data_IF_160254593907
#
_entry.id   IF_160254593907
#
_cell.length_a   1.000
_cell.length_b   1.000
_cell.length_c   1.000
_cell.angle_alpha   90.00
_cell.angle_beta   90.00
_cell.angle_gamma   90.00
#
_symmetry.space_group_name_H-M   'P 1'
#
loop_
_entity.id
_entity.type
_entity.pdbx_description
1 polymer ?
#
# COMPACT_ATOMS: atom_id res chain seq x y z
N UNK A 1 20.36 -24.52 -13.76
CA UNK A 1 19.76 -24.78 -14.51
C UNK A 1 18.88 -25.95 -14.87
N UNK A 2 18.15 -25.74 -15.31
CA UNK A 2 16.85 -26.82 -15.31
C UNK A 2 16.13 -26.55 -13.23
N UNK A 3 16.22 -27.68 -12.26
CA UNK A 3 14.90 -26.96 -11.42
C UNK A 3 15.75 -26.45 -10.50
N UNK A 4 17.11 -25.49 -10.73
CA UNK A 4 18.31 -24.44 -9.57
C UNK A 4 18.38 -23.25 -9.78
N UNK A 5 18.34 -22.31 -9.10
CA UNK A 5 18.87 -20.77 -9.10
C UNK A 5 20.41 -21.18 -9.50
N UNK A 6 21.09 -20.35 -10.46
CA UNK A 6 22.55 -20.72 -10.25
C UNK A 6 23.04 -18.83 -10.23
N UNK A 7 23.72 -18.59 -8.93
CA UNK A 7 24.10 -16.82 -9.32
C UNK A 7 25.02 -17.00 -10.20
N UNK A 8 25.03 -16.17 -11.23
CA UNK A 8 25.78 -15.66 -12.22
C UNK A 8 26.76 -14.08 -12.34
N UNK A 9 28.03 -14.08 -12.05
CA UNK A 9 28.39 -12.74 -12.51
C UNK A 9 28.69 -12.66 -13.47
N UNK A 10 28.51 -11.38 -13.93
CA UNK A 10 28.15 -10.79 -14.84
C UNK A 10 28.95 -9.20 -15.00
N UNK A 11 30.04 -8.77 -16.03
CA UNK A 11 30.97 -8.13 -15.92
C UNK A 11 30.53 -6.65 -17.12
N UNK A 12 30.10 -5.62 -16.58
CA UNK A 12 29.55 -4.70 -16.78
C UNK A 12 30.00 -3.41 -16.43
N UNK A 13 30.08 -2.26 -17.21
CA UNK A 13 30.34 -1.07 -17.02
C UNK A 13 29.81 0.00 -16.18
N UNK A 14 29.75 0.87 -15.74
CA UNK A 14 29.33 1.43 -15.00
C UNK A 14 28.01 2.45 -15.51
N UNK A 15 28.28 2.64 -16.66
CA UNK A 15 27.06 3.33 -17.62
C UNK A 15 25.95 2.72 -18.16
N UNK A 16 25.71 1.19 -17.76
CA UNK A 16 24.58 0.45 -18.09
C UNK A 16 24.15 0.31 -16.68
N UNK A 17 24.95 0.37 -15.75
CA UNK A 17 24.17 0.21 -13.95
C UNK A 17 23.73 1.36 -13.33
N UNK A 18 22.25 1.22 -12.98
CA UNK A 18 21.72 1.98 -12.47
C UNK A 18 21.53 1.73 -10.64
N UNK A 19 21.64 2.49 -9.31
CA UNK A 19 21.76 2.83 -8.18
C UNK A 19 19.89 2.05 -8.16
N UNK A 20 19.80 0.87 -7.44
CA UNK A 20 18.33 0.09 -7.47
C UNK A 20 17.71 0.86 -5.54
N UNK A 21 16.66 1.96 -6.09
CA UNK A 21 16.15 2.30 -4.75
C UNK A 21 14.99 1.85 -3.99
N UNK A 22 15.05 0.64 -4.02
CA UNK A 22 14.44 -0.95 -3.46
C UNK A 22 14.81 -1.15 -2.06
N UNK A 23 15.98 -0.88 -1.74
CA UNK A 23 17.11 -1.05 -0.16
C UNK A 23 16.89 0.42 0.19
N UNK A 24 16.78 1.30 -0.28
CA UNK A 24 16.73 2.78 0.40
C UNK A 24 15.85 3.23 1.71
N UNK A 25 14.49 2.54 1.38
CA UNK A 25 13.20 2.73 2.50
C UNK A 25 13.74 1.71 3.18
N UNK A 26 14.41 0.31 3.38
CA UNK A 26 14.76 -0.57 4.28
C UNK A 26 15.82 0.01 5.43
N UNK A 27 17.08 0.36 4.06
CA UNK A 27 17.90 1.26 5.78
C UNK A 27 17.61 2.40 6.29
N UNK A 28 16.70 3.35 5.43
CA UNK A 28 16.04 4.89 6.68
C UNK A 28 15.02 4.36 7.87
N UNK A 29 14.06 3.35 7.50
CA UNK A 29 13.33 2.40 8.50
C UNK A 29 14.41 1.62 9.67
N UNK A 30 15.35 0.94 9.04
CA UNK A 30 16.58 0.13 9.94
C UNK A 30 16.98 1.40 11.01
N UNK A 31 17.86 2.50 10.69
CA UNK A 31 17.94 3.66 11.75
C UNK A 31 16.91 4.39 12.25
N UNK A 32 16.08 4.23 11.79
CA UNK A 32 14.43 5.12 12.70
C UNK A 32 14.30 3.84 13.04
N UNK A 33 14.48 2.51 13.21
CA UNK A 33 13.98 1.68 14.61
C UNK A 33 14.81 1.70 15.17
N UNK A 34 15.89 1.80 15.23
CA UNK A 34 16.96 1.52 16.32
C UNK A 34 16.92 2.95 16.92
N UNK A 35 16.85 4.39 16.72
CA UNK A 35 16.29 5.77 17.32
C UNK A 35 15.71 5.03 18.31
N UNK A 36 14.09 4.62 17.66
CA UNK A 36 13.23 4.32 18.49
C UNK A 36 13.31 3.66 19.98
N UNK A 37 14.64 2.39 19.25
CA UNK A 37 14.64 1.43 20.83
C UNK A 37 15.60 2.00 21.36
N UNK A 38 16.46 2.71 21.17
CA UNK A 38 17.30 3.61 22.42
C UNK A 38 16.44 4.36 23.16
N UNK A 39 15.95 5.64 22.38
CA UNK A 39 14.93 6.11 23.54
C UNK A 39 13.89 5.18 24.20
N UNK A 40 13.55 4.52 23.74
CA UNK A 40 12.21 3.51 24.26
C UNK A 40 13.42 2.92 25.71
N UNK A 41 14.10 2.06 25.55
CA UNK A 41 15.42 2.17 26.61
C UNK A 41 15.44 3.23 27.05
N UNK A 42 16.38 4.56 27.12
CA UNK A 42 16.32 5.52 28.37
C UNK A 42 14.87 5.54 28.84
N UNK A 43 14.08 5.69 28.04
CA UNK A 43 12.77 5.80 29.45
C UNK A 43 11.73 4.75 29.83
N UNK A 44 12.62 3.49 29.77
CA UNK A 44 12.34 2.27 30.15
C UNK A 44 10.83 1.74 29.71
N UNK A 45 10.53 2.29 28.35
CA UNK A 45 9.05 1.57 27.78
C UNK A 45 9.90 0.20 26.84
N UNK A 46 8.67 -0.31 26.73
CA UNK A 46 8.71 -1.73 25.57
C UNK A 46 7.72 -0.94 24.74
N UNK A 47 8.68 -1.23 23.24
CA UNK A 47 8.09 -0.38 22.30
C UNK A 47 7.98 -2.01 21.07
N UNK A 48 7.41 -2.18 20.25
CA UNK A 48 7.12 -2.89 19.01
C UNK A 48 7.27 -1.85 17.59
N UNK A 49 8.58 -2.12 16.98
CA UNK A 49 8.55 -1.07 15.64
C UNK A 49 8.31 -2.34 14.52
N UNK A 50 7.48 -3.08 14.94
CA UNK A 50 6.98 -4.15 13.83
C UNK A 50 5.76 -3.22 13.17
N UNK A 51 5.89 -3.14 11.19
CA UNK A 51 5.06 -2.77 10.86
C UNK A 51 3.55 -3.03 10.72
N UNK A 52 2.57 -2.40 10.95
CA UNK A 52 0.99 -3.22 10.92
C UNK A 52 0.42 -2.86 9.61
N UNK A 53 -0.01 -4.01 9.14
CA UNK A 53 -1.28 -3.26 8.16
C UNK A 53 -2.25 -2.63 8.34
N UNK A 54 -2.87 -2.00 7.34
CA UNK A 54 -4.01 -1.17 7.60
C UNK A 54 -5.60 -1.94 8.26
N UNK A 55 -5.46 -0.98 9.49
CA UNK A 55 -6.41 -1.99 10.29
C UNK A 55 -8.15 -1.06 9.66
N UNK A 56 -8.85 -1.69 10.12
CA UNK A 56 -11.01 -1.14 10.19
C UNK A 56 -10.69 0.37 10.64
N UNK A 57 -11.33 0.89 9.01
CA UNK A 57 -11.19 2.48 9.19
C UNK A 57 -12.40 2.72 10.64
N UNK A 58 -12.05 3.98 11.64
CA UNK A 58 -12.65 4.14 12.90
C UNK A 58 -13.78 5.15 11.64
N UNK A 59 -14.79 4.79 13.15
CA UNK A 59 -15.91 5.64 12.64
C UNK A 59 -15.61 7.02 12.41
N UNK A 60 -16.53 7.75 11.68
CA UNK A 60 -16.53 9.21 11.62
C UNK A 60 -17.99 9.66 11.35
N UNK A 61 -18.27 10.81 11.24
CA UNK A 61 -19.09 11.90 11.56
C UNK A 61 -19.22 13.13 9.75
N UNK A 62 -19.91 12.82 9.05
CA UNK A 62 -19.98 12.87 7.91
C UNK A 62 -20.95 14.58 7.70
N UNK A 63 -20.44 15.22 8.04
CA UNK A 63 -21.10 16.68 7.90
C UNK A 63 -20.83 17.26 6.63
N UNK A 64 -22.60 18.07 6.09
CA UNK A 64 -22.31 18.65 4.68
C UNK A 64 -22.37 18.31 3.09
N UNK A 65 -22.48 16.92 3.54
CA UNK A 65 -22.53 16.52 2.03
C UNK A 65 -23.79 16.83 0.97
N UNK A 66 -23.84 17.19 0.45
CA UNK A 66 -25.25 17.41 -1.30
C UNK A 66 -24.92 16.11 -1.28
N UNK A 67 -26.38 15.67 -0.82
CA UNK A 67 -27.40 14.26 -0.79
C UNK A 67 -27.87 14.62 -2.64
N UNK A 68 -27.23 13.97 -3.04
CA UNK A 68 -27.95 13.54 -4.37
C UNK A 68 -28.57 12.39 -4.55
N UNK A 69 -30.07 11.98 -4.28
CA UNK A 69 -30.74 10.91 -3.86
C UNK A 69 -30.93 10.15 -5.81
N UNK A 70 -29.74 9.52 -5.50
CA UNK A 70 -29.94 8.27 -7.30
C UNK A 70 -30.98 7.37 -7.21
N UNK A 71 -31.58 6.99 -8.20
CA UNK A 71 -32.46 6.07 -8.29
C UNK A 71 -31.47 4.81 -9.42
N UNK A 72 -31.81 3.55 -8.97
CA UNK A 72 -31.18 2.39 -10.25
C UNK A 72 -31.79 2.95 -11.09
N UNK A 73 -31.27 2.44 -12.52
CA UNK A 73 -31.71 2.81 -13.68
C UNK A 73 -32.68 1.20 -13.90
N UNK A 74 -34.08 1.29 -14.62
CA UNK A 74 -34.70 -0.46 -14.67
C UNK A 74 -33.79 -0.77 -15.57
N UNK A 75 -34.19 -2.11 -15.67
CA UNK A 75 -33.79 -2.97 -16.31
C UNK A 75 -34.36 -2.80 -18.01
N UNK A 76 -33.80 -3.09 -19.31
CA UNK A 76 -34.11 -2.97 -20.51
C UNK A 76 -35.59 -3.90 -20.91
N UNK A 77 -35.79 -4.88 -20.16
CA UNK A 77 -36.63 -5.78 -20.88
C UNK A 77 -37.86 -4.60 -20.65
N UNK A 78 -38.01 -4.19 -19.89
CA UNK A 78 -39.90 -2.91 -19.47
C UNK A 78 -39.27 -1.95 -20.18
N UNK A 79 -38.16 -1.02 -20.57
CA UNK A 79 -38.48 0.19 -21.48
C UNK A 79 -38.67 -0.87 -22.97
N UNK A 80 -38.00 -1.57 -23.57
CA UNK A 80 -38.04 -2.55 -24.51
C UNK A 80 -39.76 -2.65 -25.19
N UNK A 81 -40.76 -2.84 -24.22
CA UNK A 81 -41.83 -3.03 -24.19
C UNK A 81 -42.68 -1.79 -24.28
N UNK A 82 -42.60 -0.69 -23.74
CA UNK A 82 -43.11 0.64 -23.60
C UNK A 82 -42.96 1.44 -24.59
N UNK A 83 -42.21 1.63 -25.89
CA UNK A 83 -42.12 1.63 -27.23
C UNK A 83 -42.52 0.83 -28.39
N UNK A 84 -43.70 0.58 -28.55
CA UNK A 84 -45.19 0.04 -29.42
C UNK A 84 -46.32 0.42 -29.90
N UNK A 85 -46.65 1.42 -30.17
CA UNK A 85 -47.78 1.90 -30.55
C UNK A 85 -47.21 2.56 -32.11
#
# INVERSE_FOLDING_TARGET
VGNRIIRKRIHVRIEHVQPSRCNEDFKLRKIQNDKLKAEAKARGEKISTKRQPQGPKPGFMVEGATLETVTPIPYDVVNDLKGGY
#
